data_IF_818710014121
#
_entry.id   IF_818710014121
#
_cell.length_a   1.000
_cell.length_b   1.000
_cell.length_c   1.000
_cell.angle_alpha   90.00
_cell.angle_beta   90.00
_cell.angle_gamma   90.00
#
_symmetry.space_group_name_H-M   'P 1'
#
loop_
_entity.id
_entity.type
_entity.pdbx_description
1 polymer ?
#
# COMPACT_ATOMS: atom_id res chain seq x y z
N UNK A 1 -40.14 -43.31 4.17
CA UNK A 1 -39.13 -42.65 3.64
C UNK A 1 -38.83 -41.48 3.90
N UNK A 2 -39.89 -40.36 4.07
CA UNK A 2 -39.41 -38.77 4.33
C UNK A 2 -39.11 -38.70 5.77
N UNK A 3 -39.65 -39.17 7.02
CA UNK A 3 -39.20 -38.82 8.27
C UNK A 3 -37.79 -38.81 8.94
N UNK A 4 -37.35 -39.69 8.40
CA UNK A 4 -35.86 -40.31 8.49
C UNK A 4 -34.72 -39.34 7.93
N UNK A 5 -35.00 -38.38 6.68
CA UNK A 5 -34.55 -37.49 5.80
C UNK A 5 -34.98 -36.28 6.57
N UNK A 6 -36.19 -35.98 6.94
CA UNK A 6 -36.45 -34.60 7.73
C UNK A 6 -35.56 -34.45 9.15
N UNK A 7 -35.39 -35.60 9.79
CA UNK A 7 -34.68 -35.61 11.36
C UNK A 7 -33.17 -35.14 10.57
N UNK A 8 -32.71 -35.88 9.70
CA UNK A 8 -31.24 -35.58 9.73
C UNK A 8 -30.78 -34.38 8.67
N UNK A 9 -31.85 -33.50 8.37
CA UNK A 9 -31.81 -32.52 7.70
C UNK A 9 -31.98 -30.99 9.06
N UNK A 10 -32.53 -31.67 10.06
CA UNK A 10 -32.85 -30.67 11.38
C UNK A 10 -31.52 -30.79 12.19
N UNK A 11 -30.99 -31.81 12.30
CA UNK A 11 -29.45 -32.45 13.19
C UNK A 11 -28.46 -31.33 12.33
N UNK A 12 -28.46 -31.68 11.53
CA UNK A 12 -27.18 -31.04 10.43
C UNK A 12 -27.16 -28.64 10.43
N UNK A 13 -27.83 -29.01 10.98
CA UNK A 13 -27.60 -27.45 11.43
C UNK A 13 -27.10 -27.21 12.52
N UNK A 14 -26.44 -26.12 12.99
CA UNK A 14 -25.53 -26.03 13.99
C UNK A 14 -26.55 -25.01 14.78
N UNK A 15 -27.47 -25.55 15.78
CA UNK A 15 -28.81 -24.70 16.03
C UNK A 15 -28.41 -24.98 17.73
N UNK A 16 -28.69 -24.50 18.39
CA UNK A 16 -28.58 -24.69 19.92
C UNK A 16 -29.40 -26.07 19.86
N UNK A 17 -28.82 -26.63 21.18
CA UNK A 17 -29.57 -27.86 21.32
C UNK A 17 -31.26 -27.85 22.04
N UNK A 18 -31.33 -26.80 22.37
CA UNK A 18 -32.77 -26.21 22.52
C UNK A 18 -33.68 -26.03 21.65
N UNK A 19 -33.30 -25.47 20.66
CA UNK A 19 -34.14 -25.01 19.37
C UNK A 19 -34.46 -25.97 18.29
N UNK A 20 -33.35 -27.08 18.48
CA UNK A 20 -33.47 -28.35 17.42
C UNK A 20 -35.00 -29.14 18.58
N UNK A 21 -35.01 -29.10 19.92
CA UNK A 21 -35.51 -30.25 20.46
C UNK A 21 -36.63 -29.46 20.48
N UNK A 22 -37.33 -28.12 20.32
CA UNK A 22 -38.52 -27.26 20.30
C UNK A 22 -39.14 -27.68 18.94
N UNK A 23 -38.33 -27.00 17.60
CA UNK A 23 -38.68 -28.12 16.43
C UNK A 23 -39.00 -29.53 16.18
N UNK A 24 -38.21 -30.51 16.76
CA UNK A 24 -38.87 -31.68 17.16
C UNK A 24 -40.00 -31.82 17.84
N UNK A 25 -40.24 -31.04 18.62
CA UNK A 25 -41.27 -32.02 19.36
C UNK A 25 -42.84 -30.77 19.03
N UNK A 26 -42.84 -29.34 17.89
CA UNK A 26 -43.63 -29.08 17.67
C UNK A 26 -43.91 -29.82 15.98
N UNK A 27 -42.68 -30.93 15.72
CA UNK A 27 -43.22 -31.33 14.20
C UNK A 27 -44.47 -31.76 14.10
N UNK A 28 -45.38 -31.60 12.98
CA UNK A 28 -47.08 -32.22 12.80
C UNK A 28 -46.80 -33.72 12.51
N UNK A 29 -45.74 -34.37 11.93
CA UNK A 29 -45.37 -35.34 11.83
C UNK A 29 -45.40 -36.54 13.21
N UNK A 30 -44.93 -35.97 14.07
CA UNK A 30 -44.41 -36.46 15.71
C UNK A 30 -46.37 -36.21 16.30
N UNK A 31 -46.71 -35.25 16.13
CA UNK A 31 -48.24 -35.10 16.93
C UNK A 31 -49.34 -35.99 15.97
N UNK A 32 -48.92 -36.39 14.57
CA UNK A 32 -49.88 -37.38 13.94
C UNK A 32 -49.25 -38.90 14.82
N UNK A 33 -48.27 -38.95 14.39
CA UNK A 33 -47.56 -40.29 15.54
C UNK A 33 -48.23 -40.54 16.93
N UNK A 34 -47.94 -39.76 17.68
CA UNK A 34 -49.24 -39.61 18.98
C UNK A 34 -50.23 -40.07 19.12
N UNK A 35 -50.76 -38.86 17.90
CA UNK A 35 -52.68 -39.59 17.92
C UNK A 35 -53.06 -41.05 17.72
N UNK A 36 -51.83 -41.61 16.46
CA UNK A 36 -52.07 -42.76 16.09
C UNK A 36 -51.83 -43.81 17.03
N UNK A 37 -50.98 -43.67 17.82
CA UNK A 37 -50.39 -44.66 18.89
C UNK A 37 -50.33 -43.86 20.52
N UNK A 38 -51.74 -44.34 21.26
CA UNK A 38 -51.55 -43.57 22.28
C UNK A 38 -51.16 -44.23 24.09
N UNK A 39 -50.23 -45.34 23.53
CA UNK A 39 -49.25 -46.14 24.43
C UNK A 39 -48.06 -45.73 24.37
N UNK A 40 -47.73 -44.88 23.45
CA UNK A 40 -46.44 -44.79 23.19
C UNK A 40 -46.23 -43.35 24.05
N UNK A 41 -46.85 -42.09 24.30
CA UNK A 41 -46.84 -41.68 25.54
C UNK A 41 -46.10 -41.78 26.56
N UNK A 42 -47.03 -42.68 26.97
CA UNK A 42 -46.50 -43.55 28.16
C UNK A 42 -44.86 -44.14 28.03
N UNK A 43 -44.62 -44.91 26.79
CA UNK A 43 -43.42 -45.53 26.55
C UNK A 43 -42.10 -44.12 26.40
N UNK A 44 -42.79 -43.23 25.87
CA UNK A 44 -41.73 -41.69 26.13
C UNK A 44 -41.40 -41.11 26.99
N UNK A 45 -43.13 -40.63 28.10
CA UNK A 45 -42.73 -40.69 29.75
C UNK A 45 -41.77 -41.23 30.56
N UNK A 46 -42.16 -42.74 30.38
CA UNK A 46 -41.08 -43.72 30.95
C UNK A 46 -39.84 -43.75 30.76
N UNK A 47 -39.07 -43.22 29.25
CA UNK A 47 -37.89 -43.10 28.93
C UNK A 47 -37.18 -41.65 29.18
N UNK A 48 -38.17 -40.85 29.37
CA UNK A 48 -38.13 -39.21 30.03
C UNK A 48 -37.68 -39.50 31.38
N UNK A 49 -38.70 -40.37 32.54
CA UNK A 49 -38.03 -40.42 33.60
C UNK A 49 -36.85 -41.42 34.13
N UNK A 50 -37.34 -42.35 32.77
CA UNK A 50 -35.93 -43.50 33.25
C UNK A 50 -34.14 -42.40 32.89
N UNK A 51 -34.49 -41.87 32.16
CA UNK A 51 -33.27 -40.43 31.75
C UNK A 51 -33.17 -39.52 33.25
N UNK A 52 -34.27 -38.83 33.13
CA UNK A 52 -34.43 -37.87 34.67
C UNK A 52 -33.89 -38.70 35.85
N UNK A 53 -33.97 -39.33 36.18
CA UNK A 53 -33.67 -40.40 37.22
C UNK A 53 -32.22 -41.10 36.90
N UNK A 54 -31.70 -41.14 36.09
CA UNK A 54 -30.24 -41.42 35.75
C UNK A 54 -29.43 -40.85 36.42
N UNK A 55 -28.46 -40.88 37.17
CA UNK A 55 -27.41 -40.23 37.99
C UNK A 55 -26.87 -40.30 37.45
N UNK A 56 -26.19 -39.12 35.93
CA UNK A 56 -24.90 -38.75 35.68
C UNK A 56 -24.21 -38.04 36.25
N UNK A 57 -22.78 -39.47 36.17
CA UNK A 57 -21.84 -38.74 37.09
C UNK A 57 -21.10 -37.76 36.21
N UNK A 58 -20.13 -36.82 37.28
CA UNK A 58 -20.21 -36.93 38.76
C UNK A 58 -21.19 -35.11 38.81
N UNK A 59 -22.08 -35.51 40.04
CA UNK A 59 -22.97 -34.22 40.76
C UNK A 59 -21.82 -32.83 40.94
N UNK A 60 -21.95 -32.22 40.30
CA UNK A 60 -21.57 -30.66 40.13
C UNK A 60 -21.38 -30.56 41.69
N UNK A 61 -20.20 -30.18 42.40
CA UNK A 61 -21.08 -29.42 43.68
C UNK A 61 -22.36 -28.39 43.81
N UNK A 62 -22.76 -28.11 44.84
CA UNK A 62 -23.87 -27.32 44.62
C UNK A 62 -23.26 -25.90 44.49
N UNK A 63 -24.08 -25.47 43.71
CA UNK A 63 -23.62 -23.40 43.18
C UNK A 63 -23.77 -22.83 45.30
N UNK A 64 -22.72 -21.84 45.49
CA UNK A 64 -22.62 -21.45 46.34
C UNK A 64 -23.72 -20.60 46.81
N UNK A 65 -24.65 -20.59 48.06
CA UNK A 65 -25.45 -19.52 47.96
C UNK A 65 -25.52 -18.05 48.20
N UNK A 66 -24.29 -17.81 48.03
CA UNK A 66 -23.63 -16.44 47.98
C UNK A 66 -22.96 -16.25 46.18
N UNK A 67 -23.28 -16.03 45.24
CA UNK A 67 -22.24 -16.01 44.20
C UNK A 67 -22.50 -14.07 44.33
N UNK A 68 -21.60 -13.31 44.03
CA UNK A 68 -21.63 -12.24 44.22
C UNK A 68 -22.57 -11.87 42.93
N UNK A 69 -23.71 -10.96 43.06
CA UNK A 69 -24.41 -10.51 42.04
C UNK A 69 -23.74 -9.81 40.86
N UNK A 70 -22.42 -9.50 41.12
CA UNK A 70 -21.51 -8.45 40.08
C UNK A 70 -20.43 -9.27 40.09
N UNK A 71 -20.54 -10.90 39.70
CA UNK A 71 -19.33 -11.38 38.87
C UNK A 71 -19.73 -11.50 37.42
N UNK A 72 -18.99 -10.58 36.44
CA UNK A 72 -19.17 -10.55 34.76
C UNK A 72 -18.69 -12.17 34.61
N UNK A 73 -20.13 -12.68 33.36
CA UNK A 73 -19.36 -13.73 32.92
C UNK A 73 -17.95 -13.92 32.24
N UNK A 74 -16.89 -14.53 33.17
CA UNK A 74 -15.44 -15.04 32.32
C UNK A 74 -15.54 -16.02 31.40
N UNK A 75 -14.63 -15.53 30.21
CA UNK A 75 -14.12 -16.47 29.46
C UNK A 75 -12.96 -17.35 29.27
N UNK A 76 -12.88 -18.63 29.39
CA UNK A 76 -11.69 -19.07 29.23
C UNK A 76 -10.94 -19.25 27.53
N UNK A 77 -10.28 -18.65 27.26
CA UNK A 77 -9.84 -18.99 25.86
C UNK A 77 -8.07 -19.36 25.88
N UNK A 78 -8.26 -20.70 24.99
CA UNK A 78 -6.84 -21.46 25.21
C UNK A 78 -6.24 -21.46 23.35
N UNK A 79 -5.16 -20.72 23.65
CA UNK A 79 -4.54 -20.36 22.30
C UNK A 79 -2.81 -21.14 22.25
N UNK A 80 -2.58 -21.70 20.95
CA UNK A 80 -1.74 -22.80 21.13
C UNK A 80 -0.50 -21.78 20.17
N UNK A 81 0.45 -20.91 21.45
CA UNK A 81 1.68 -20.34 20.44
C UNK A 81 2.67 -21.33 20.38
N UNK A 82 2.82 -21.07 18.62
CA UNK A 82 3.41 -21.29 17.91
C UNK A 82 5.09 -20.50 18.02
N UNK A 83 6.05 -20.13 17.46
CA UNK A 83 7.07 -19.39 17.57
C UNK A 83 6.85 -18.23 16.77
N UNK A 84 5.87 -18.00 16.07
CA UNK A 84 5.35 -16.70 16.21
C UNK A 84 4.43 -15.58 17.33
N UNK A 85 4.28 -14.42 16.89
CA UNK A 85 3.54 -13.84 17.81
C UNK A 85 2.15 -14.36 17.95
N UNK A 86 1.16 -13.85 19.26
CA UNK A 86 -0.35 -13.88 18.80
C UNK A 86 -0.76 -13.26 17.98
N UNK A 87 -0.34 -12.04 17.71
CA UNK A 87 -0.99 -11.09 17.28
C UNK A 87 -2.35 -10.64 17.28
N UNK A 88 -2.06 -9.94 18.72
CA UNK A 88 -2.97 -8.89 19.45
C UNK A 88 -2.40 -7.90 20.21
N UNK A 89 -2.31 -6.86 20.83
CA UNK A 89 -1.95 -5.47 21.44
C UNK A 89 -2.58 -5.29 22.54
N UNK A 90 -2.04 -5.36 23.65
CA UNK A 90 -2.67 -4.61 24.95
C UNK A 90 -2.74 -2.80 25.31
N UNK A 91 -3.30 -2.87 26.10
CA UNK A 91 -3.69 -1.47 26.60
C UNK A 91 -3.66 -1.44 27.68
N UNK A 92 -3.46 -0.98 28.66
CA UNK A 92 -3.31 -0.35 30.43
C UNK A 92 -4.30 0.68 30.63
N UNK A 93 -5.03 1.19 31.21
CA UNK A 93 -6.11 1.66 31.31
C UNK A 93 -5.57 2.37 32.27
N UNK A 94 -5.25 3.88 32.33
CA UNK A 94 -4.39 4.50 33.61
C UNK A 94 -5.46 4.90 34.75
N UNK A 95 -6.82 4.97 34.46
CA UNK A 95 -7.97 4.84 35.72
C UNK A 95 -7.63 3.97 36.78
N UNK A 96 -8.35 2.55 36.08
CA UNK A 96 -8.60 1.43 36.41
C UNK A 96 -7.31 0.49 36.98
N UNK A 97 -6.19 0.82 35.98
CA UNK A 97 -5.11 -0.09 36.07
C UNK A 97 -5.20 -1.58 35.19
N UNK A 98 -6.42 -2.11 34.96
CA UNK A 98 -7.38 -2.89 34.17
C UNK A 98 -6.49 -3.28 32.82
N UNK A 99 -5.92 -4.07 32.21
CA UNK A 99 -5.71 -4.57 30.71
C UNK A 99 -6.31 -5.00 29.84
N UNK A 100 -6.70 -4.03 28.96
CA UNK A 100 -7.52 -4.95 27.75
C UNK A 100 -7.31 -5.23 26.33
N UNK A 101 -7.46 -5.79 25.91
CA UNK A 101 -7.36 -6.28 24.04
C UNK A 101 -7.54 -4.96 23.64
N UNK A 102 -6.37 -4.38 23.00
CA UNK A 102 -6.72 -3.07 22.23
C UNK A 102 -6.92 -3.56 21.03
N UNK A 103 -5.97 -4.20 20.00
CA UNK A 103 -6.51 -4.52 18.62
C UNK A 103 -5.85 -6.21 18.83
N UNK A 104 -6.89 -6.79 17.68
CA UNK A 104 -6.62 -8.14 16.84
C UNK A 104 -5.43 -7.48 15.56
N UNK A 105 -4.90 -8.23 15.58
CA UNK A 105 -3.72 -7.90 13.73
C UNK A 105 -4.16 -9.76 12.99
N UNK A 106 -4.37 -9.06 11.71
CA UNK A 106 -5.29 -9.71 10.84
C UNK A 106 -3.66 -10.82 10.62
N UNK A 107 -4.14 -11.86 10.28
CA UNK A 107 -3.45 -13.41 10.10
C UNK A 107 -2.26 -13.80 11.02
N UNK A 108 -2.88 -12.90 12.49
CA UNK A 108 -1.98 -13.77 13.46
C UNK A 108 -2.76 -15.04 14.18
N UNK A 109 -2.01 -15.40 15.66
CA UNK A 109 -2.67 -16.24 16.24
C UNK A 109 -4.40 -15.94 16.29
N UNK A 110 -4.24 -14.78 17.28
CA UNK A 110 -5.53 -14.15 18.16
C UNK A 110 -6.53 -14.27 16.63
N UNK A 111 -5.96 -13.70 15.69
CA UNK A 111 -7.36 -13.28 14.45
C UNK A 111 -7.90 -14.69 14.02
N UNK A 112 -6.99 -15.88 13.87
CA UNK A 112 -7.34 -16.92 13.66
C UNK A 112 -8.05 -18.06 14.19
N UNK A 113 -8.28 -17.30 15.70
CA UNK A 113 -8.58 -18.15 16.68
C UNK A 113 -10.43 -17.99 16.45
N UNK A 114 -10.80 -16.54 16.16
CA UNK A 114 -11.89 -15.38 16.47
C UNK A 114 -12.08 -16.12 18.01
N UNK A 115 -11.17 -16.11 19.13
CA UNK A 115 -11.55 -16.13 20.20
C UNK A 115 -11.34 -14.75 21.56
N UNK A 116 -10.38 -14.20 20.90
CA UNK A 116 -10.12 -12.51 21.48
C UNK A 116 -10.53 -11.22 20.38
N UNK A 117 -11.15 -10.42 21.21
CA UNK A 117 -11.75 -9.27 20.21
C UNK A 117 -11.27 -8.01 20.94
N UNK A 118 -10.83 -7.08 19.90
CA UNK A 118 -10.68 -5.87 21.06
C UNK A 118 -11.61 -5.34 21.92
N UNK A 119 -11.50 -4.74 22.93
CA UNK A 119 -12.21 -4.48 24.30
C UNK A 119 -11.91 -5.88 25.05
N UNK A 120 -11.87 -6.88 25.26
CA UNK A 120 -11.79 -7.79 25.90
C UNK A 120 -10.60 -7.01 27.03
N UNK A 121 -11.56 -7.54 28.61
CA UNK A 121 -10.68 -7.20 29.73
C UNK A 121 -9.53 -8.39 29.88
N UNK A 122 -8.54 -8.21 30.19
CA UNK A 122 -7.40 -9.87 30.43
C UNK A 122 -7.66 -10.02 32.11
N UNK A 123 -8.22 -10.66 32.51
CA UNK A 123 -7.97 -11.41 33.87
C UNK A 123 -6.99 -12.16 34.19
N UNK A 124 -5.93 -12.80 34.06
CA UNK A 124 -5.15 -14.01 34.11
C UNK A 124 -4.43 -14.48 33.15
N UNK A 125 -3.66 -14.63 32.66
CA UNK A 125 -2.68 -15.40 31.85
C UNK A 125 -1.69 -16.48 32.16
N UNK A 126 -2.26 -17.94 32.04
CA UNK A 126 -1.29 -19.07 32.64
C UNK A 126 -1.69 -19.24 33.89
N UNK A 127 -2.50 -18.88 34.36
CA UNK A 127 -3.09 -18.27 36.12
C UNK A 127 -2.23 -17.38 36.97
N UNK A 128 -1.74 -16.73 35.95
CA UNK A 128 -1.00 -15.06 36.48
C UNK A 128 -2.05 -14.23 36.49
N UNK A 129 -2.40 -13.83 37.48
CA UNK A 129 -3.64 -12.51 37.33
C UNK A 129 -2.62 -11.31 36.74
N UNK A 130 -3.64 -10.45 36.21
CA UNK A 130 -2.83 -9.39 35.15
C UNK A 130 -3.03 -8.27 35.94
N UNK A 131 -4.33 -7.79 36.68
CA UNK A 131 -4.65 -6.69 37.14
C UNK A 131 -3.63 -6.45 37.56
N UNK A 132 -3.05 -4.95 37.62
CA UNK A 132 -2.26 -4.10 38.28
C UNK A 132 -0.74 -3.90 37.68
N UNK A 133 -0.64 -4.93 36.33
CA UNK A 133 0.81 -5.52 36.05
C UNK A 133 1.10 -4.37 35.32
N UNK A 134 1.92 -4.05 34.51
CA UNK A 134 2.57 -3.43 33.22
C UNK A 134 2.18 -3.81 32.00
N UNK A 135 1.82 -3.54 30.90
CA UNK A 135 1.54 -4.38 29.86
C UNK A 135 3.34 -4.94 29.71
N UNK A 136 4.23 -4.97 29.45
CA UNK A 136 5.41 -4.98 29.44
C UNK A 136 5.75 -6.48 29.97
N UNK A 137 5.27 -6.24 31.09
CA UNK A 137 5.10 -7.56 32.26
C UNK A 137 4.61 -8.60 31.69
N UNK A 138 3.30 -8.21 31.39
CA UNK A 138 2.44 -8.95 30.46
C UNK A 138 3.04 -9.76 29.18
N UNK A 139 3.94 -8.89 28.42
CA UNK A 139 4.39 -9.21 27.57
C UNK A 139 5.52 -10.35 27.83
N UNK A 140 6.52 -10.42 28.96
CA UNK A 140 7.21 -10.87 28.99
C UNK A 140 6.84 -12.49 29.90
N UNK A 141 5.63 -12.44 30.29
CA UNK A 141 5.25 -13.77 30.91
C UNK A 141 4.85 -14.83 29.27
N UNK A 142 3.89 -13.72 28.77
CA UNK A 142 3.81 -14.61 27.33
C UNK A 142 4.63 -14.92 26.37
N UNK A 143 6.20 -14.13 26.38
CA UNK A 143 6.95 -14.43 25.37
C UNK A 143 7.69 -15.71 26.10
N UNK A 144 8.07 -15.93 27.61
CA UNK A 144 8.62 -17.08 28.28
C UNK A 144 7.76 -18.22 28.06
N UNK A 145 6.21 -18.05 27.95
CA UNK A 145 5.50 -19.04 27.96
C UNK A 145 5.45 -19.59 26.18
N UNK A 146 5.59 -21.53 26.60
CA UNK A 146 5.77 -22.26 25.36
C UNK A 146 4.47 -23.01 25.06
N UNK A 147 3.66 -23.60 23.67
CA UNK A 147 2.75 -24.27 23.62
C UNK A 147 1.69 -23.51 24.17
N UNK A 148 0.93 -24.63 24.85
CA UNK A 148 -0.54 -23.41 25.22
C UNK A 148 -0.82 -22.37 26.36
N UNK A 149 -1.33 -21.80 25.79
CA UNK A 149 -1.45 -20.36 26.71
C UNK A 149 -2.72 -20.01 27.12
N UNK A 150 -3.29 -20.03 28.14
CA UNK A 150 -4.91 -19.74 28.88
C UNK A 150 -4.58 -18.89 29.11
N UNK A 151 -6.21 -17.81 28.45
CA UNK A 151 -6.75 -16.87 29.29
C UNK A 151 -7.36 -16.77 29.92
N UNK A 152 -8.16 -15.79 30.71
CA UNK A 152 -9.43 -15.64 31.20
C UNK A 152 -9.81 -14.34 30.84
N UNK A 153 -10.66 -13.99 30.18
CA UNK A 153 -10.95 -12.94 30.02
C UNK A 153 -12.51 -12.89 29.83
N UNK A 154 -12.49 -11.27 30.89
CA UNK A 154 -14.41 -10.61 30.51
C UNK A 154 -14.24 -9.89 28.88
N UNK A 155 -15.50 -10.93 28.28
CA UNK A 155 -16.11 -9.78 27.13
C UNK A 155 -16.88 -8.80 27.39
N UNK A 156 -16.72 -7.77 26.80
CA UNK A 156 -16.76 -6.66 26.97
C UNK A 156 -18.48 -6.40 26.48
N UNK A 157 -19.20 -6.55 27.45
CA UNK A 157 -20.90 -6.71 27.32
C UNK A 157 -21.24 -6.00 26.44
N UNK A 158 -20.87 -4.41 26.46
CA UNK A 158 -21.49 -3.58 26.04
C UNK A 158 -20.70 -2.06 25.52
N UNK A 159 -21.07 -1.43 24.24
CA UNK A 159 -20.89 -0.12 23.28
C UNK A 159 -20.09 -0.44 22.12
N UNK A 160 -19.85 -0.45 20.89
CA UNK A 160 -20.60 1.16 20.08
C UNK A 160 -20.60 2.27 20.67
N UNK A 161 -19.08 2.63 20.59
CA UNK A 161 -18.64 4.01 20.48
C UNK A 161 -18.73 5.01 21.61
N UNK A 162 -17.67 5.13 22.03
CA UNK A 162 -17.11 5.95 22.73
C UNK A 162 -15.66 5.85 23.02
N UNK A 163 -15.38 7.20 22.32
CA UNK A 163 -14.32 7.75 22.22
C UNK A 163 -12.57 7.36 22.94
N UNK A 164 -12.02 6.06 21.58
CA UNK A 164 -10.48 6.02 21.66
C UNK A 164 -10.18 6.85 20.74
N UNK A 165 -9.18 7.75 22.75
CA UNK A 165 -8.32 9.05 21.76
C UNK A 165 -7.41 8.07 21.07
N UNK A 166 -7.41 9.11 19.75
CA UNK A 166 -6.25 8.55 18.56
C UNK A 166 -5.33 8.67 19.27
N UNK A 167 -4.38 7.82 19.62
CA UNK A 167 -2.69 7.85 20.22
C UNK A 167 -1.81 8.35 18.63
N UNK A 168 -1.61 9.81 18.92
CA UNK A 168 -0.52 10.24 17.63
C UNK A 168 0.62 9.70 17.84
N UNK A 169 0.99 8.56 18.39
CA UNK A 169 2.56 7.67 18.41
C UNK A 169 1.44 5.98 18.17
N UNK A 170 2.67 5.44 17.41
CA UNK A 170 2.09 4.02 17.34
C UNK A 170 2.02 3.39 18.26
N UNK A 171 0.56 2.81 18.66
CA UNK A 171 0.27 1.93 19.28
C UNK A 171 1.04 0.83 20.10
N UNK A 172 2.28 0.32 18.95
CA UNK A 172 3.09 -0.57 18.98
C UNK A 172 3.99 -0.59 18.53
N UNK A 173 5.42 -0.15 18.78
CA UNK A 173 6.27 -0.39 17.29
C UNK A 173 6.61 -1.47 16.50
N UNK A 174 6.94 -2.37 17.62
CA UNK A 174 6.88 -4.02 17.09
C UNK A 174 5.87 -4.61 16.25
N UNK A 175 4.33 -3.65 16.19
CA UNK A 175 3.66 -3.84 15.26
C UNK A 175 3.78 -3.59 13.89
N UNK A 176 4.93 -2.20 14.15
CA UNK A 176 5.16 -1.20 13.03
C UNK A 176 5.53 -1.60 11.85
N UNK A 177 5.29 -1.48 10.55
CA UNK A 177 5.83 -2.57 9.01
C UNK A 177 6.61 -1.70 8.41
N UNK A 178 7.80 -1.52 8.50
CA UNK A 178 8.53 -0.81 8.13
C UNK A 178 8.22 -0.78 6.09
N UNK A 179 8.38 0.46 5.48
CA UNK A 179 7.97 0.40 3.85
C UNK A 179 8.96 1.58 3.69
N UNK A 180 9.25 1.43 2.05
CA UNK A 180 9.28 2.40 1.44
C UNK A 180 8.71 2.81 -0.16
N UNK A 181 8.72 4.41 -0.50
CA UNK A 181 8.44 4.47 -1.74
C UNK A 181 8.21 3.74 -2.80
N UNK A 182 7.02 3.40 -3.26
CA UNK A 182 7.18 2.34 -4.32
C UNK A 182 6.73 0.34 -3.70
N UNK A 183 7.04 0.71 -2.32
CA UNK A 183 6.61 -0.53 -2.23
C UNK A 183 5.03 -1.03 -2.39
N UNK A 184 4.75 -2.30 -2.24
CA UNK A 184 3.12 -2.87 -2.64
C UNK A 184 2.53 -2.85 -0.96
N UNK A 185 1.63 -2.70 -1.41
CA UNK A 185 1.25 -2.91 -0.05
C UNK A 185 -0.40 -3.49 -0.13
N UNK A 186 -0.71 -4.93 0.43
CA UNK A 186 -2.14 -5.45 0.18
C UNK A 186 -2.68 -4.63 1.78
N UNK A 187 -3.58 -3.78 1.88
CA UNK A 187 -4.09 -3.09 3.03
C UNK A 187 -5.53 -4.43 3.23
N UNK A 188 -5.58 -4.87 4.33
CA UNK A 188 -6.65 -5.80 4.55
C UNK A 188 -7.42 -5.21 5.76
N UNK A 189 -6.85 -4.20 6.36
CA UNK A 189 -7.82 -3.50 7.39
C UNK A 189 -7.88 -1.86 7.16
N UNK A 190 -9.02 -1.57 7.09
CA UNK A 190 -9.22 0.17 7.40
C UNK A 190 -9.97 0.46 8.43
N UNK A 191 -10.88 -0.29 9.02
CA UNK A 191 -11.58 0.19 10.59
C UNK A 191 -10.67 1.61 11.08
N UNK A 192 -9.66 1.30 11.77
CA UNK A 192 -8.80 2.33 12.54
C UNK A 192 -8.69 3.47 11.49
N UNK A 193 -8.64 4.68 12.11
CA UNK A 193 -9.01 6.01 11.05
C UNK A 193 -7.36 6.33 11.53
N UNK A 194 -6.36 6.01 11.97
CA UNK A 194 -4.97 6.23 12.29
C UNK A 194 -3.88 5.05 11.25
N UNK A 195 -4.38 4.06 11.86
CA UNK A 195 -3.28 3.37 11.66
C UNK A 195 -4.22 2.01 11.09
N UNK A 196 -3.35 1.65 9.32
CA UNK A 196 -4.17 0.96 9.18
C UNK A 196 -3.09 -0.34 9.19
N UNK A 197 -4.38 -1.90 8.93
CA UNK A 197 -3.41 -2.80 8.78
C UNK A 197 -2.75 -3.28 7.66
N UNK A 198 -1.71 -3.66 7.22
CA UNK A 198 -1.32 -4.19 5.23
C UNK A 198 -0.07 -4.80 6.21
N UNK A 199 0.04 -5.57 4.66
CA UNK A 199 1.00 -6.92 4.01
C UNK A 199 1.78 -6.21 3.17
N UNK A 200 3.20 -6.06 3.23
CA UNK A 200 4.32 -5.66 1.89
C UNK A 200 4.01 -7.03 1.04
N UNK A 201 4.00 -6.59 -0.39
CA UNK A 201 4.08 -7.92 -1.14
C UNK A 201 5.46 -7.86 -1.55
N UNK A 202 6.11 -9.09 -2.32
CA UNK A 202 5.68 -10.42 -1.97
C UNK A 202 5.84 -10.95 -0.54
N UNK A 203 4.79 -11.02 -0.09
CA UNK A 203 4.97 -11.47 2.26
C UNK A 203 5.26 -13.64 2.04
N UNK A 204 6.41 -13.71 2.64
CA UNK A 204 6.84 -15.09 3.40
C UNK A 204 5.69 -15.27 4.36
N UNK A 205 5.07 -14.32 5.21
CA UNK A 205 4.89 -14.28 5.93
C UNK A 205 3.39 -13.21 6.42
N UNK A 206 2.20 -14.44 7.08
CA UNK A 206 0.43 -13.97 6.78
C UNK A 206 0.03 -13.26 7.75
N UNK A 207 1.05 -12.94 9.05
CA UNK A 207 0.36 -11.42 10.02
C UNK A 207 0.55 -10.34 9.07
N UNK A 208 -0.25 -9.46 8.81
CA UNK A 208 -0.47 -7.97 9.26
C UNK A 208 0.66 -7.30 10.02
N UNK A 209 0.92 -5.98 9.34
CA UNK A 209 1.59 -5.06 10.30
C UNK A 209 0.92 -3.30 9.95
N UNK A 210 1.28 -2.82 11.05
CA UNK A 210 0.65 -1.16 11.10
C UNK A 210 1.18 -0.93 10.24
N UNK A 211 0.16 0.07 9.45
CA UNK A 211 1.01 1.55 8.81
C UNK A 211 0.32 2.21 9.11
N UNK A 212 0.56 3.65 8.95
CA UNK A 212 -0.24 4.93 8.73
C UNK A 212 -1.48 5.19 7.97
N UNK A 213 -2.44 5.32 8.44
CA UNK A 213 -3.47 5.97 7.14
C UNK A 213 -3.37 7.05 6.66
N UNK A 214 -3.81 6.71 5.79
CA UNK A 214 -3.71 8.09 4.86
C UNK A 214 -4.24 9.66 5.15
N UNK A 215 -5.35 9.20 5.84
CA UNK A 215 -5.61 10.92 7.12
C UNK A 215 -4.45 11.43 7.79
N UNK A 216 -3.79 10.15 8.56
CA UNK A 216 -2.80 10.44 9.18
C UNK A 216 -1.50 10.79 9.08
N UNK A 217 -1.14 10.79 7.26
CA UNK A 217 -0.23 11.64 6.77
C UNK A 217 -0.23 12.69 6.41
N UNK A 218 -1.80 12.77 5.66
CA UNK A 218 -1.82 14.29 5.22
C UNK A 218 -1.82 15.09 6.26
N UNK A 219 -2.61 14.48 7.49
CA UNK A 219 -2.23 15.77 8.46
C UNK A 219 -0.36 16.29 8.92
N UNK A 220 0.54 14.84 8.91
CA UNK A 220 1.85 15.17 9.08
C UNK A 220 2.46 16.39 8.01
N UNK A 221 1.76 15.68 6.87
CA UNK A 221 2.12 16.67 5.72
C UNK A 221 1.93 18.07 5.93
N UNK A 222 0.19 18.31 6.70
CA UNK A 222 -0.19 19.56 6.15
C UNK A 222 0.58 19.91 7.83
N UNK A 223 1.00 19.48 8.41
CA UNK A 223 1.69 20.40 10.18
C UNK A 223 3.25 20.36 9.36
N UNK A 224 4.34 19.49 8.92
CA UNK A 224 5.60 19.54 8.13
C UNK A 224 5.35 20.80 7.55
N UNK A 225 4.45 21.27 6.76
CA UNK A 225 4.56 22.45 5.46
C UNK A 225 4.15 23.58 6.86
N UNK A 226 3.67 23.47 7.70
CA UNK A 226 3.82 25.07 8.65
C UNK A 226 4.75 25.38 9.65
N UNK A 227 5.60 24.06 9.18
CA UNK A 227 7.03 24.06 9.84
C UNK A 227 8.55 24.07 9.31
N UNK A 228 7.96 24.49 7.63
CA UNK A 228 9.24 24.56 6.98
C UNK A 228 9.73 26.17 7.05
N UNK A 229 10.79 26.82 7.61
CA UNK A 229 11.33 27.89 6.44
C UNK A 229 10.97 28.12 5.33
N UNK A 230 10.74 28.74 4.69
CA UNK A 230 9.92 29.16 3.19
C UNK A 230 11.50 28.25 2.67
N UNK A 231 11.77 27.65 1.93
CA UNK A 231 12.37 27.35 1.02
C UNK A 231 11.91 28.72 -0.24
N UNK A 232 12.60 29.41 -0.33
CA UNK A 232 12.04 30.43 -1.39
C UNK A 232 12.38 29.66 -2.88
N UNK A 233 10.87 29.30 -3.51
CA UNK A 233 11.21 28.86 -4.90
C UNK A 233 11.70 29.84 -5.99
N UNK A 234 13.42 30.21 -6.20
CA UNK A 234 13.80 30.73 -7.11
C UNK A 234 12.88 30.07 -8.68
N UNK A 235 11.69 30.09 -8.50
CA UNK A 235 10.97 30.58 -10.17
C UNK A 235 11.78 31.70 -11.03
N UNK A 236 13.05 31.22 -11.51
CA UNK A 236 13.90 31.93 -12.39
C UNK A 236 12.59 32.12 -13.58
N UNK A 237 12.49 33.31 -13.79
CA UNK A 237 11.68 33.96 -15.13
C UNK A 237 12.83 33.89 -15.90
N UNK A 238 13.28 33.30 -17.44
CA UNK A 238 13.89 33.83 -17.81
C UNK A 238 13.75 35.48 -18.85
N UNK A 239 13.82 36.38 -18.48
CA UNK A 239 13.52 37.86 -19.10
C UNK A 239 14.65 38.43 -18.79
N UNK A 240 15.24 38.48 -20.04
CA UNK A 240 16.11 39.89 -20.28
C UNK A 240 16.87 40.40 -19.28
N UNK A 241 18.37 40.26 -19.85
CA UNK A 241 19.11 41.77 -20.00
C UNK A 241 18.82 43.09 -19.38
N UNK A 242 19.31 43.36 -18.18
CA UNK A 242 20.16 44.84 -17.72
C UNK A 242 20.62 45.01 -16.94
N UNK A 243 22.20 44.84 -16.59
CA UNK A 243 22.67 44.91 -15.49
C UNK A 243 22.47 46.54 -15.02
N UNK A 244 22.16 46.87 -14.20
CA UNK A 244 22.64 48.22 -13.18
C UNK A 244 22.90 48.11 -11.96
N UNK A 245 23.69 48.72 -11.22
CA UNK A 245 23.96 48.82 -9.61
C UNK A 245 23.40 50.21 -9.42
N UNK A 246 22.90 49.87 -8.46
CA UNK A 246 22.38 51.20 -7.29
C UNK A 246 22.06 50.26 -6.25
N UNK A 247 22.94 50.78 -5.11
CA UNK A 247 21.94 50.72 -3.74
C UNK A 247 20.79 51.44 -3.28
N UNK A 248 19.99 50.70 -2.66
CA UNK A 248 19.25 51.68 -1.26
C UNK A 248 18.26 50.38 -0.47
N UNK A 249 18.33 50.55 0.90
CA UNK A 249 17.38 50.38 1.99
C UNK A 249 16.47 49.26 2.11
N UNK A 250 16.52 49.09 3.15
CA UNK A 250 15.37 48.39 3.76
C UNK A 250 14.61 49.61 4.13
N UNK A 251 13.08 48.84 3.35
CA UNK A 251 11.61 49.36 4.12
C UNK A 251 10.57 48.30 3.53
N UNK A 252 10.39 47.89 5.04
CA UNK A 252 9.11 46.93 5.02
C UNK A 252 7.96 47.51 4.54
N UNK A 253 7.35 46.82 3.44
CA UNK A 253 5.65 46.89 3.22
C UNK A 253 5.77 45.36 2.69
N UNK A 254 4.54 45.01 3.83
CA UNK A 254 3.63 43.91 3.16
C UNK A 254 2.84 44.12 1.59
N UNK A 255 3.80 42.70 1.09
CA UNK A 255 3.07 42.59 -0.03
C UNK A 255 2.38 41.52 -0.27
N UNK A 256 1.17 41.78 -0.53
CA UNK A 256 0.24 40.45 -0.98
C UNK A 256 0.75 39.47 -2.06
N UNK A 257 0.39 38.28 -0.90
CA UNK A 257 0.66 37.08 -2.10
C UNK A 257 0.17 37.30 -3.27
N UNK A 258 0.71 37.24 -4.52
CA UNK A 258 0.43 36.68 -5.87
C UNK A 258 0.65 35.62 -6.06
N UNK A 259 -0.23 34.43 -5.72
CA UNK A 259 0.33 33.03 -5.79
C UNK A 259 0.12 32.75 -7.14
N UNK A 260 1.55 32.51 -7.54
CA UNK A 260 1.56 31.61 -9.14
C UNK A 260 0.79 30.82 -9.15
N UNK A 261 -0.09 30.53 -10.53
CA UNK A 261 -0.85 29.97 -10.90
C UNK A 261 -0.47 28.66 -11.58
N UNK A 262 0.68 28.87 -11.95
CA UNK A 262 1.78 27.80 -12.61
C UNK A 262 2.27 26.87 -11.61
N UNK A 263 2.26 26.92 -10.39
CA UNK A 263 2.86 26.06 -9.60
C UNK A 263 1.81 25.89 -8.39
N UNK A 264 0.58 25.47 -8.45
CA UNK A 264 -1.05 24.66 -8.14
C UNK A 264 0.08 23.14 -8.76
N UNK A 265 -0.07 22.05 -7.56
CA UNK A 265 -0.24 20.86 -8.59
C UNK A 265 -1.57 20.93 -8.76
N UNK A 266 -2.17 20.76 -9.76
CA UNK A 266 -3.58 20.29 -9.94
C UNK A 266 -4.06 18.71 -10.24
N UNK A 267 -2.95 17.88 -10.48
CA UNK A 267 -2.93 16.63 -10.20
C UNK A 267 -3.28 16.08 -9.23
N UNK A 268 -4.76 16.34 -9.03
CA UNK A 268 -5.90 15.93 -7.57
C UNK A 268 -4.99 14.34 -7.35
N UNK A 269 -4.51 13.84 -8.72
CA UNK A 269 -3.79 12.21 -8.04
C UNK A 269 -2.76 12.20 -7.43
N UNK A 270 -1.95 12.89 -6.99
CA UNK A 270 -0.70 12.90 -6.64
C UNK A 270 -0.95 13.65 -5.17
N UNK A 271 -1.97 14.13 -4.68
CA UNK A 271 -2.27 14.67 -2.93
C UNK A 271 -2.65 12.99 -2.00
N UNK A 272 -2.45 12.01 -2.55
CA UNK A 272 -2.33 10.82 -1.33
C UNK A 272 -1.44 10.35 -1.62
N UNK A 273 -0.99 9.60 -0.26
CA UNK A 273 0.48 8.71 0.41
C UNK A 273 0.04 7.72 -0.31
N UNK A 274 -0.79 7.16 -0.25
CA UNK A 274 -0.75 5.94 -1.02
C UNK A 274 -1.68 5.78 -2.25
N UNK A 275 -1.30 5.02 -3.34
CA UNK A 275 -1.50 5.15 -4.65
C UNK A 275 -2.86 3.80 -4.90
N UNK A 276 -3.62 3.48 -5.44
CA UNK A 276 -4.48 2.06 -5.54
C UNK A 276 -4.07 1.46 -6.86
N UNK A 277 -3.29 0.72 -6.79
CA UNK A 277 -2.97 -0.53 -8.20
C UNK A 277 -3.64 -1.66 -8.11
N UNK A 278 -3.87 -2.30 -9.54
CA UNK A 278 -4.66 -3.46 -9.66
C UNK A 278 -3.38 -4.12 -10.72
N UNK A 279 -3.42 -5.37 -10.62
CA UNK A 279 -2.47 -6.19 -11.85
C UNK A 279 -2.99 -5.73 -13.41
N UNK A 280 -2.29 -5.39 -14.19
CA UNK A 280 -2.55 -4.99 -15.60
C UNK A 280 -2.34 -5.85 -16.30
N UNK A 281 -2.57 -6.82 -17.34
CA UNK A 281 -1.68 -7.85 -18.54
C UNK A 281 -2.62 -6.98 -19.70
N UNK A 282 -1.35 -6.53 -20.56
CA UNK A 282 -1.78 -6.33 -21.69
C UNK A 282 -2.07 -7.56 -22.72
N UNK A 283 -3.50 -6.78 -23.36
CA UNK A 283 -4.09 -8.07 -24.03
C UNK A 283 -3.18 -7.49 -25.47
N UNK A 284 -3.12 -8.81 -26.25
CA UNK A 284 -2.48 -9.16 -27.72
C UNK A 284 -3.16 -7.55 -28.59
N UNK A 285 -4.39 -7.41 -28.55
CA UNK A 285 -5.22 -7.25 -29.57
C UNK A 285 -4.99 -4.87 -29.22
N UNK A 286 -4.45 -4.61 -27.82
CA UNK A 286 -4.33 -3.41 -27.22
C UNK A 286 -2.77 -3.33 -27.78
N UNK A 287 -2.66 -1.63 -27.96
CA UNK A 287 -1.51 -1.43 -28.20
C UNK A 287 -0.28 -1.20 -27.18
N UNK A 288 0.84 -1.37 -27.52
CA UNK A 288 1.80 -1.41 -27.09
C UNK A 288 1.47 -0.26 -25.44
N UNK A 289 2.11 -0.47 -24.52
CA UNK A 289 2.61 0.09 -23.39
C UNK A 289 3.79 1.57 -23.57
N UNK A 290 3.31 2.99 -23.11
CA UNK A 290 4.54 3.41 -23.67
C UNK A 290 5.40 3.12 -22.80
N UNK A 291 6.90 3.07 -23.04
CA UNK A 291 8.17 3.40 -22.30
C UNK A 291 8.91 4.11 -22.29
N UNK A 292 8.99 5.08 -20.93
CA UNK A 292 9.60 6.15 -20.64
C UNK A 292 10.90 5.88 -20.24
N UNK A 293 11.84 6.17 -20.36
CA UNK A 293 13.24 6.30 -19.89
C UNK A 293 13.64 7.44 -19.34
N UNK A 294 13.86 7.86 -17.86
CA UNK A 294 14.27 8.74 -17.33
C UNK A 294 15.81 8.38 -16.61
N UNK A 295 16.50 9.43 -16.92
CA UNK A 295 17.51 9.17 -15.90
C UNK A 295 18.33 10.84 -15.69
N UNK A 296 19.29 10.76 -15.33
CA UNK A 296 20.57 12.15 -14.97
C UNK A 296 21.38 12.15 -16.10
N UNK A 297 21.03 13.51 -16.56
CA UNK A 297 21.95 13.99 -18.13
C UNK A 297 23.82 13.37 -17.62
N UNK A 298 23.83 12.50 -19.01
CA UNK A 298 25.11 12.70 -19.08
C UNK A 298 25.57 10.67 -18.69
N UNK A 299 24.20 9.91 -17.91
CA UNK A 299 24.38 8.57 -17.56
C UNK A 299 24.12 7.70 -19.18
N UNK A 300 23.65 8.46 -19.65
CA UNK A 300 23.68 7.38 -21.13
C UNK A 300 21.90 7.10 -21.99
N UNK A 301 21.07 7.83 -21.32
CA UNK A 301 19.73 7.38 -21.84
C UNK A 301 19.65 7.61 -23.15
N UNK A 302 19.93 8.73 -23.55
CA UNK A 302 19.71 8.97 -25.24
C UNK A 302 20.47 8.12 -25.89
N UNK A 303 21.53 7.61 -25.77
CA UNK A 303 21.91 6.31 -26.56
C UNK A 303 21.89 4.96 -26.32
N UNK A 304 21.32 4.50 -24.77
CA UNK A 304 20.24 3.30 -25.26
C UNK A 304 19.09 3.60 -25.69
N UNK A 305 18.58 4.61 -25.52
CA UNK A 305 17.68 4.42 -26.55
C UNK A 305 17.68 4.42 -28.06
N UNK A 306 18.92 5.12 -28.27
CA UNK A 306 19.23 5.15 -30.51
C UNK A 306 19.53 3.73 -30.31
N UNK A 307 20.57 3.28 -29.28
CA UNK A 307 21.02 1.97 -29.60
C UNK A 307 19.46 0.59 -29.56
N UNK A 308 18.72 0.97 -29.12
CA UNK A 308 17.58 -0.24 -29.04
C UNK A 308 16.60 -0.05 -30.04
N UNK A 309 16.33 1.72 -30.70
CA UNK A 309 15.41 1.52 -31.72
C UNK A 309 16.53 1.22 -33.63
N UNK A 310 17.85 1.06 -32.89
CA UNK A 310 19.01 0.52 -34.12
C UNK A 310 18.65 -0.71 -34.32
N UNK A 311 18.46 -1.40 -32.87
CA UNK A 311 18.66 -3.35 -32.96
C UNK A 311 17.30 -3.96 -33.45
N UNK A 312 16.61 -3.32 -33.02
CA UNK A 312 15.06 -3.44 -33.96
C UNK A 312 13.97 -2.42 -34.34
N UNK A 313 14.26 -1.58 -35.70
CA UNK A 313 13.70 -0.80 -35.79
C UNK A 313 11.77 -1.07 -36.45
N UNK A 314 11.77 -2.62 -36.42
CA UNK A 314 10.61 -2.16 -36.89
C UNK A 314 9.70 -2.79 -35.65
N UNK A 315 10.34 -2.97 -34.55
CA UNK A 315 9.31 -3.09 -32.84
C UNK A 315 9.11 -1.88 -32.41
N UNK A 316 10.95 -1.13 -32.38
CA UNK A 316 10.91 0.19 -31.51
C UNK A 316 10.92 1.38 -32.12
N UNK A 317 10.53 2.51 -31.98
CA UNK A 317 10.30 3.63 -32.45
C UNK A 317 9.98 4.71 -31.31
N UNK A 318 10.77 5.41 -31.65
CA UNK A 318 10.31 6.99 -30.88
C UNK A 318 9.26 8.12 -31.44
N UNK A 319 8.89 8.49 -30.64
CA UNK A 319 7.98 10.13 -31.22
C UNK A 319 9.11 10.70 -32.28
N UNK A 320 8.19 11.00 -33.30
CA UNK A 320 8.69 12.64 -34.24
C UNK A 320 8.49 13.55 -33.66
N UNK A 321 9.90 14.50 -33.51
CA UNK A 321 9.09 15.69 -32.78
C UNK A 321 9.05 16.77 -33.63
N UNK A 322 8.21 18.07 -33.30
CA UNK A 322 8.04 18.81 -34.37
C UNK A 322 8.81 20.04 -33.98
N UNK A 323 8.95 20.31 -35.51
CA UNK A 323 10.08 21.35 -35.33
C UNK A 323 9.02 23.17 -36.09
N UNK A 324 9.53 24.18 -35.02
CA UNK A 324 8.66 25.31 -35.37
C UNK A 324 9.59 25.84 -35.78
N UNK A 325 8.86 26.98 -36.98
CA UNK A 325 10.08 28.03 -37.21
C UNK A 325 9.74 29.63 -36.30
N UNK A 326 10.81 30.10 -36.19
CA UNK A 326 10.95 30.96 -35.02
C UNK A 326 9.86 32.58 -35.16
N UNK A 327 8.94 32.32 -35.98
CA UNK A 327 8.72 33.56 -36.77
C UNK A 327 6.95 33.45 -36.37
N UNK A 328 6.73 32.56 -35.42
CA UNK A 328 5.17 31.86 -35.32
C UNK A 328 4.90 32.17 -33.41
N UNK A 329 6.12 33.02 -33.10
CA UNK A 329 5.62 32.92 -31.48
C UNK A 329 4.51 33.89 -30.57
N UNK A 330 3.62 34.18 -31.65
CA UNK A 330 2.54 35.02 -30.81
C UNK A 330 0.88 33.75 -30.84
N UNK A 331 1.15 32.94 -31.41
CA UNK A 331 -0.50 32.19 -31.24
C UNK A 331 0.10 31.02 -30.75
N UNK A 332 0.86 30.42 -30.26
CA UNK A 332 1.53 29.20 -29.86
C UNK A 332 1.07 28.95 -28.00
N UNK A 333 0.84 30.42 -27.09
CA UNK A 333 0.55 29.62 -25.63
C UNK A 333 -0.23 29.01 -25.52
N UNK A 334 -1.55 28.71 -26.10
CA UNK A 334 -2.31 27.61 -26.37
C UNK A 334 -1.84 26.46 -26.64
N UNK A 335 -1.08 26.51 -27.51
CA UNK A 335 -0.39 24.91 -27.90
C UNK A 335 0.41 24.78 -26.99
N UNK A 336 1.18 24.77 -26.21
CA UNK A 336 2.79 24.56 -25.30
C UNK A 336 1.84 23.46 -24.46
N UNK A 337 0.82 23.65 -24.11
CA UNK A 337 -0.13 23.12 -23.15
C UNK A 337 -0.64 21.55 -23.90
N UNK A 338 -0.25 21.03 -24.91
CA UNK A 338 -0.21 19.45 -25.57
C UNK A 338 1.17 19.15 -25.83
N UNK A 339 2.19 19.74 -25.52
CA UNK A 339 3.69 19.03 -24.90
C UNK A 339 4.20 18.95 -24.37
N UNK A 340 4.55 17.40 -24.35
CA UNK A 340 5.21 16.46 -23.20
C UNK A 340 6.91 17.15 -22.75
N UNK A 341 7.08 17.67 -23.79
CA UNK A 341 8.49 18.08 -23.62
C UNK A 341 8.80 19.52 -24.59
N UNK A 342 9.34 20.64 -24.36
CA UNK A 342 9.74 21.23 -25.99
C UNK A 342 10.66 22.06 -25.38
N UNK A 343 11.99 22.42 -26.08
CA UNK A 343 13.14 22.98 -26.26
C UNK A 343 13.22 24.84 -27.16
N UNK A 344 14.26 25.17 -27.12
CA UNK A 344 14.80 25.69 -28.59
C UNK A 344 15.98 25.36 -28.74
N UNK A 345 16.28 24.78 -30.08
CA UNK A 345 17.94 24.66 -30.63
C UNK A 345 18.43 25.48 -31.86
N UNK A 346 19.09 26.37 -32.02
CA UNK A 346 19.70 27.34 -32.91
C UNK A 346 18.32 28.10 -32.94
N UNK A 347 17.45 28.71 -32.49
CA UNK A 347 16.25 29.42 -32.98
C UNK A 347 15.45 29.47 -33.54
N UNK A 348 14.95 27.35 -33.16
CA UNK A 348 13.93 27.06 -33.90
C UNK A 348 13.44 26.27 -32.03
N UNK A 349 12.33 25.85 -32.37
CA UNK A 349 11.64 25.40 -31.29
C UNK A 349 11.22 24.06 -31.40
N UNK A 350 11.45 22.87 -30.92
CA UNK A 350 11.30 21.98 -30.78
C UNK A 350 10.28 21.00 -29.80
N UNK A 351 9.33 20.20 -30.14
CA UNK A 351 8.53 19.65 -29.37
C UNK A 351 8.09 18.24 -29.34
N UNK A 352 7.78 17.56 -28.22
CA UNK A 352 7.19 15.90 -28.21
C UNK A 352 5.76 16.35 -27.75
N UNK A 353 4.93 16.23 -29.10
CA UNK A 353 3.73 16.43 -28.64
C UNK A 353 2.61 15.02 -28.24
N UNK A 354 1.71 14.62 -27.48
CA UNK A 354 1.03 13.82 -27.00
C UNK A 354 0.31 12.70 -28.16
N UNK A 355 0.10 13.55 -29.12
CA UNK A 355 -0.26 13.32 -30.78
C UNK A 355 0.55 12.30 -31.49
N UNK A 356 1.95 12.81 -30.95
CA UNK A 356 3.16 12.04 -31.79
C UNK A 356 3.37 10.75 -31.29
N UNK A 357 3.39 10.88 -29.99
CA UNK A 357 2.99 9.23 -29.26
C UNK A 357 2.06 8.17 -29.68
N UNK A 358 0.94 9.31 -29.63
CA UNK A 358 -0.52 8.27 -30.15
C UNK A 358 -0.22 7.62 -31.49
N UNK A 359 0.48 8.66 -32.23
CA UNK A 359 0.57 8.00 -33.76
C UNK A 359 1.96 6.63 -34.04
N UNK A 360 2.67 6.59 -32.66
CA UNK A 360 3.47 5.67 -32.87
C UNK A 360 2.91 4.17 -32.64
N UNK A 361 1.94 4.37 -31.13
CA UNK A 361 1.23 3.79 -31.07
C UNK A 361 0.08 2.83 -31.35
N UNK A 362 -0.61 3.76 -32.51
CA UNK A 362 -1.22 3.19 -33.40
C UNK A 362 -1.15 2.64 -34.79
N UNK A 363 0.30 2.64 -34.51
CA UNK A 363 0.73 1.95 -36.29
C UNK A 363 1.68 0.41 -35.67
N UNK A 364 0.94 0.20 -34.10
CA UNK A 364 1.37 -1.08 -33.39
C UNK A 364 2.81 -1.55 -33.11
N UNK A 365 3.58 -0.12 -33.25
CA UNK A 365 4.90 0.15 -32.64
C UNK A 365 5.23 0.15 -31.35
N UNK A 366 6.08 -0.21 -30.21
CA UNK A 366 6.18 0.00 -28.97
C UNK A 366 7.48 1.58 -29.29
N UNK A 367 6.30 2.55 -28.84
CA UNK A 367 7.21 3.82 -28.24
C UNK A 367 8.03 4.09 -27.28
N UNK A 368 9.00 4.16 -27.32
CA UNK A 368 10.45 4.76 -26.54
C UNK A 368 10.39 6.07 -26.71
N UNK A 369 10.72 6.81 -25.04
CA UNK A 369 10.45 8.43 -25.22
C UNK A 369 11.90 8.13 -24.24
N UNK A 370 12.69 9.22 -23.96
CA UNK A 370 13.23 10.04 -22.91
C UNK A 370 12.95 10.90 -22.77
N UNK A 371 12.61 11.41 -21.52
CA UNK A 371 12.09 12.70 -20.80
C UNK A 371 12.18 12.92 -19.44
N UNK A 372 12.47 14.21 -18.71
CA UNK A 372 12.49 14.61 -17.49
C UNK A 372 11.98 14.27 -16.62
N UNK A 373 11.98 13.93 -15.08
CA UNK A 373 10.96 13.92 -14.60
C UNK A 373 9.59 14.51 -14.45
N UNK A 374 9.87 15.50 -14.47
CA UNK A 374 9.20 16.20 -14.22
C UNK A 374 7.70 16.27 -15.17
N UNK A 375 8.28 15.56 -16.53
CA UNK A 375 7.41 15.49 -17.77
C UNK A 375 6.06 14.22 -17.89
N UNK A 376 6.77 13.25 -16.59
CA UNK A 376 6.36 12.17 -16.13
C UNK A 376 4.27 12.56 -15.98
N UNK A 377 4.15 13.24 -14.99
CA UNK A 377 2.51 12.89 -14.57
C UNK A 377 1.55 13.54 -15.59
N UNK A 378 2.02 14.31 -16.60
CA UNK A 378 1.16 14.19 -17.86
C UNK A 378 0.68 12.89 -18.37
N UNK A 379 1.79 12.14 -18.77
CA UNK A 379 1.58 11.03 -19.91
C UNK A 379 0.79 9.57 -18.87
N UNK A 380 1.06 9.88 -17.64
CA UNK A 380 0.52 9.03 -16.89
C UNK A 380 -1.39 9.24 -16.79
N UNK A 381 -1.67 8.30 -17.98
CA UNK A 381 -2.94 8.16 -18.65
C UNK A 381 -3.37 7.07 -18.92
N UNK A 382 -4.60 6.51 -18.98
CA UNK A 382 -5.48 5.88 -19.03
C UNK A 382 -4.99 4.90 -20.51
N UNK A 383 -5.03 5.92 -21.49
CA UNK A 383 -4.35 5.43 -22.64
C UNK A 383 -3.36 4.92 -22.89
N UNK A 384 -2.12 5.94 -22.56
CA UNK A 384 -0.59 5.48 -22.44
C UNK A 384 -0.41 4.58 -21.65
N UNK A 385 -0.51 4.11 -20.59
CA UNK A 385 -0.49 3.37 -19.78
C UNK A 385 1.15 3.18 -19.60
N UNK A 386 1.88 4.39 -19.18
CA UNK A 386 3.47 4.36 -19.34
C UNK A 386 3.93 3.32 -18.50
N UNK A 387 5.13 2.57 -18.96
CA UNK A 387 6.10 1.97 -18.18
C UNK A 387 7.44 2.83 -18.15
N UNK A 388 7.81 3.55 -16.82
CA UNK A 388 8.87 4.26 -16.69
C UNK A 388 9.95 2.99 -15.76
N UNK A 389 11.38 3.25 -16.50
CA UNK A 389 12.75 2.63 -16.23
C UNK A 389 13.13 4.22 -16.13
N UNK A 390 13.90 3.96 -14.85
CA UNK A 390 15.04 5.03 -14.67
C UNK A 390 16.27 3.93 -14.33
N UNK A 391 16.99 5.15 -15.35
CA UNK A 391 18.79 4.56 -15.35
C UNK A 391 19.39 5.27 -14.68
N UNK A 392 19.50 4.40 -13.42
CA UNK A 392 20.42 4.91 -12.50
C UNK A 392 22.06 4.78 -13.11
N UNK A 393 22.80 6.04 -12.59
CA UNK A 393 24.37 6.39 -12.83
C UNK A 393 25.30 5.00 -11.92
N UNK A 394 26.12 4.36 -12.38
CA UNK A 394 26.69 3.55 -11.75
C UNK A 394 27.52 4.20 -10.61
N UNK A 395 28.25 3.59 -10.04
CA UNK A 395 29.31 4.08 -9.04
C UNK A 395 30.59 4.97 -9.96
N UNK A 396 30.90 5.83 -9.59
CA UNK A 396 32.70 7.00 -10.03
C UNK A 396 33.26 6.19 -10.68
N UNK A 397 33.86 5.28 -10.05
CA UNK A 397 34.99 4.22 -10.63
C UNK A 397 34.49 3.38 -11.65
N UNK A 398 33.33 3.23 -12.18
CA UNK A 398 32.93 2.30 -12.68
C UNK A 398 32.15 3.23 -14.10
N UNK A 399 31.83 4.67 -13.80
CA UNK A 399 31.90 5.49 -14.95
C UNK A 399 33.45 6.22 -15.79
N UNK A 400 34.42 6.02 -14.63
CA UNK A 400 35.24 6.51 -15.31
C UNK A 400 36.04 5.63 -15.88
N UNK A 401 35.66 4.05 -15.65
CA UNK A 401 36.16 3.19 -16.53
C UNK A 401 35.57 2.66 -17.94
N UNK A 402 34.15 2.68 -17.85
CA UNK A 402 33.54 2.56 -18.89
C UNK A 402 33.99 3.67 -20.25
N UNK A 403 33.78 4.64 -19.68
CA UNK A 403 34.02 6.19 -20.52
C UNK A 403 35.42 6.06 -21.11
N UNK A 404 36.53 5.31 -20.58
CA UNK A 404 37.77 5.00 -21.20
C UNK A 404 37.58 3.62 -22.02
N UNK A 405 36.94 2.67 -21.83
CA UNK A 405 36.40 1.41 -22.30
C UNK A 405 35.81 1.91 -23.70
N UNK A 406 34.99 2.88 -24.07
CA UNK A 406 34.46 3.48 -24.69
C UNK A 406 35.13 3.85 -25.46
N UNK A 407 36.64 4.72 -25.58
CA UNK A 407 37.36 5.72 -26.26
C UNK A 407 36.50 7.28 -26.33
N UNK A 408 35.88 7.26 -25.01
CA UNK A 408 34.77 9.19 -25.17
C UNK A 408 36.89 10.01 -24.33
N UNK A 409 37.50 9.27 -23.51
CA UNK A 409 38.22 9.78 -22.46
C UNK A 409 39.18 9.80 -23.93
N UNK A 410 39.33 10.63 -25.18
CA UNK A 410 40.25 11.27 -25.41
C UNK A 410 41.14 12.35 -25.36
N UNK A 411 41.98 12.58 -25.14
CA UNK A 411 42.93 13.29 -24.44
C UNK A 411 42.99 14.81 -25.51
N UNK A 412 42.01 15.00 -26.33
CA UNK A 412 42.25 16.18 -27.62
C UNK A 412 41.16 16.69 -28.16
N UNK A 413 40.42 16.42 -27.24
CA UNK A 413 38.32 17.03 -27.86
C UNK A 413 38.29 18.41 -26.88
N UNK A 414 38.44 19.34 -27.18
CA UNK A 414 38.11 20.85 -26.80
C UNK A 414 36.39 21.11 -27.50
N UNK A 415 35.42 20.45 -26.80
CA UNK A 415 33.94 21.33 -27.23
C UNK A 415 32.78 20.81 -26.13
N UNK A 416 33.19 20.14 -25.08
CA UNK A 416 32.42 20.35 -23.91
C UNK A 416 33.08 18.68 -23.10
N UNK A 417 34.10 19.43 -22.20
CA UNK A 417 34.47 18.36 -21.32
C UNK A 417 33.77 18.03 -20.11
N UNK A 418 33.55 16.61 -20.73
CA UNK A 418 32.91 15.89 -19.27
C UNK A 418 33.75 16.60 -18.47
N UNK A 419 33.80 17.41 -17.48
CA UNK A 419 34.25 17.62 -16.04
C UNK A 419 34.54 16.40 -15.26
N UNK A 420 35.19 16.24 -14.65
CA UNK A 420 35.36 14.83 -13.80
C UNK A 420 34.49 14.90 -12.47
N UNK A 421 33.40 15.32 -13.13
CA UNK A 421 32.15 15.52 -11.93
C UNK A 421 31.44 13.75 -12.06
N UNK A 422 32.21 12.71 -12.18
CA UNK A 422 31.26 11.20 -11.98
C UNK A 422 30.62 11.28 -10.67
N UNK A 423 31.14 12.63 -9.49
CA UNK A 423 30.70 12.67 -8.25
C UNK A 423 29.19 13.13 -8.49
N UNK A 424 29.39 13.95 -8.72
CA UNK A 424 28.36 15.37 -9.35
C UNK A 424 27.04 14.41 -9.80
N UNK A 425 27.65 13.55 -10.89
CA UNK A 425 26.59 13.09 -11.96
C UNK A 425 26.01 11.52 -10.82
N UNK A 426 26.66 11.04 -10.04
CA UNK A 426 26.37 10.04 -9.02
C UNK A 426 25.02 10.50 -7.86
N UNK A 427 25.72 12.31 -7.31
CA UNK A 427 24.87 12.46 -6.53
C UNK A 427 23.59 13.38 -7.17
N UNK A 428 23.60 13.29 -8.37
CA UNK A 428 22.49 13.97 -8.99
C UNK A 428 21.29 12.64 -9.47
N UNK A 429 21.89 11.74 -9.64
CA UNK A 429 21.11 10.43 -9.81
C UNK A 429 20.64 9.97 -8.73
N UNK A 430 21.20 9.95 -7.99
CA UNK A 430 20.71 9.41 -6.06
C UNK A 430 19.53 10.46 -6.03
N UNK A 431 19.79 11.71 -5.84
CA UNK A 431 18.34 12.68 -5.59
C UNK A 431 17.36 12.41 -6.75
N UNK A 432 17.77 12.20 -7.94
CA UNK A 432 16.39 12.18 -8.56
C UNK A 432 15.67 10.69 -8.20
N UNK A 433 16.18 9.76 -7.82
CA UNK A 433 16.11 8.55 -7.63
C UNK A 433 15.05 9.08 -5.81
N UNK A 434 15.30 9.57 -5.25
CA UNK A 434 14.98 9.82 -3.80
C UNK A 434 13.89 10.57 -4.00
N UNK A 435 14.01 11.59 -4.81
CA UNK A 435 12.54 12.63 -5.15
C UNK A 435 11.09 12.35 -6.07
N UNK A 436 11.56 11.21 -7.39
CA UNK A 436 10.98 10.63 -8.22
C UNK A 436 10.70 9.27 -7.90
N UNK A 437 11.38 8.23 -7.40
CA UNK A 437 10.87 6.90 -6.72
C UNK A 437 9.36 6.20 -7.39
N UNK A 438 8.38 7.63 -6.59
CA UNK A 438 7.30 6.60 -6.91
C UNK A 438 6.40 6.46 -8.51
N UNK A 439 7.16 7.52 -8.96
CA UNK A 439 7.15 7.14 -10.88
C UNK A 439 7.89 5.84 -11.63
N UNK A 440 8.64 5.66 -10.54
CA UNK A 440 9.60 4.45 -11.33
C UNK A 440 9.00 3.14 -11.35
N UNK A 441 8.74 2.42 -12.66
CA UNK A 441 8.47 0.64 -12.31
C UNK A 441 9.70 -0.20 -12.22
N UNK A 442 10.62 0.43 -12.82
CA UNK A 442 12.14 -0.02 -12.25
C UNK A 442 13.19 0.52 -12.65
N UNK A 443 14.17 0.22 -12.24
CA UNK A 443 15.92 1.16 -12.05
C UNK A 443 17.05 -0.09 -12.74
N UNK A 444 16.98 0.36 -13.37
CA UNK A 444 18.29 -0.15 -14.18
C UNK A 444 20.12 0.88 -14.11
N UNK A 445 20.57 0.21 -13.39
CA UNK A 445 22.13 0.36 -13.35
C UNK A 445 22.34 0.67 -14.48
N UNK A 446 22.79 1.95 -15.58
CA UNK A 446 24.03 1.39 -16.81
C UNK A 446 25.35 1.22 -15.99
N UNK A 447 26.15 0.52 -15.87
CA UNK A 447 27.62 0.55 -15.91
C UNK A 447 28.40 0.40 -17.56
N UNK A 448 27.93 -0.38 -18.38
CA UNK A 448 28.23 -0.92 -19.19
C UNK A 448 26.61 -0.96 -20.28
N UNK A 449 27.20 -0.07 -21.79
CA UNK A 449 26.22 0.56 -22.66
C UNK A 449 25.73 -0.78 -23.06
N UNK A 450 26.23 -1.75 -23.47
CA UNK A 450 26.12 -2.93 -23.94
C UNK A 450 24.69 -3.99 -23.01
N UNK A 451 25.53 -4.35 -21.98
CA UNK A 451 25.21 -4.79 -20.68
C UNK A 451 23.64 -4.72 -20.70
N UNK A 452 23.69 -3.43 -20.58
CA UNK A 452 22.29 -2.35 -20.12
C UNK A 452 21.15 -2.42 -21.45
N UNK A 453 21.64 -2.29 -22.54
CA UNK A 453 20.76 -2.55 -23.77
C UNK A 453 20.04 -3.94 -23.36
N UNK A 454 20.71 -5.00 -23.33
CA UNK A 454 20.28 -6.44 -23.47
C UNK A 454 19.05 -6.40 -22.08
N UNK A 455 19.76 -5.86 -21.19
CA UNK A 455 18.92 -6.41 -19.93
C UNK A 455 17.40 -5.30 -19.89
N UNK A 456 17.70 -4.02 -20.88
CA UNK A 456 16.58 -2.65 -20.73
C UNK A 456 15.65 -3.62 -21.99
N UNK A 457 15.78 -4.08 -23.02
CA UNK A 457 15.40 -4.97 -23.57
C UNK A 457 14.88 -6.16 -23.12
N UNK A 458 14.90 -6.82 -22.36
CA UNK A 458 14.53 -7.98 -21.25
C UNK A 458 13.15 -7.06 -20.60
N UNK A 459 13.92 -5.82 -19.75
CA UNK A 459 12.46 -5.16 -19.05
C UNK A 459 11.73 -4.61 -19.88
N UNK A 460 11.60 -4.30 -21.09
CA UNK A 460 10.54 -3.48 -21.76
C UNK A 460 9.85 -4.82 -22.40
N UNK A 461 10.56 -6.03 -23.24
CA UNK A 461 9.39 -7.62 -23.07
C UNK A 461 9.11 -7.99 -21.80
N UNK A 462 9.12 -7.52 -20.77
CA UNK A 462 8.60 -8.33 -19.55
C UNK A 462 7.17 -6.91 -19.17
N UNK A 463 7.73 -5.65 -19.37
CA UNK A 463 6.92 -4.77 -18.68
C UNK A 463 5.64 -4.87 -20.01
N UNK A 464 5.34 -5.90 -21.10
CA UNK A 464 4.44 -6.14 -22.52
C UNK A 464 3.77 -6.95 -22.39
N UNK A 465 4.33 -7.75 -21.82
CA UNK A 465 4.20 -9.79 -21.50
C UNK A 465 3.19 -9.96 -20.47
N UNK A 466 4.22 -9.15 -19.30
CA UNK A 466 3.68 -10.08 -18.02
C UNK A 466 3.18 -9.17 -17.37
N UNK A 467 2.10 -9.51 -16.29
CA UNK A 467 1.09 -8.64 -15.28
C UNK A 467 1.71 -8.13 -15.19
N UNK A 468 1.97 -6.37 -14.79
CA UNK A 468 2.18 -5.43 -13.93
C UNK A 468 1.39 -4.46 -13.22
N UNK A 469 1.74 -4.02 -11.79
CA UNK A 469 1.00 -3.40 -11.20
C UNK A 469 0.61 -1.73 -11.65
N UNK A 470 -0.44 -1.64 -12.01
CA UNK A 470 -0.64 -0.08 -12.19
C UNK A 470 -1.80 0.69 -11.65
N UNK A 471 -2.22 1.97 -11.84
CA UNK A 471 -2.97 2.41 -10.75
C UNK A 471 -4.76 1.89 -11.18
N UNK A 472 -5.60 1.90 -10.61
CA UNK A 472 -7.01 1.48 -10.75
C UNK A 472 -7.44 2.68 -11.51
N UNK A 473 -6.67 3.50 -11.24
CA UNK A 473 -7.65 5.02 -12.03
C UNK A 473 -7.44 4.50 -13.27
N UNK A 474 -6.95 3.65 -14.23
CA UNK A 474 -6.35 3.29 -15.68
C UNK A 474 -7.03 2.26 -15.91
N UNK A 475 -8.19 1.41 -15.67
CA UNK A 475 -8.36 0.16 -15.48
C UNK A 475 -10.02 0.28 -15.92
N UNK A 476 -10.42 1.60 -14.70
CA UNK A 476 -12.48 1.56 -15.30
C UNK A 476 -12.34 2.30 -16.30
N UNK A 477 -13.14 2.02 -17.50
CA UNK A 477 -13.69 2.40 -18.25
C UNK A 477 -14.50 3.28 -17.73
N UNK A 478 -14.32 4.91 -17.89
CA UNK A 478 -15.55 5.49 -18.41
C UNK A 478 -16.71 5.12 -18.29
N UNK A 479 -18.07 4.43 -17.41
CA UNK A 479 -19.56 4.08 -18.48
C UNK A 479 -19.69 5.58 -18.50
#
# INVERSE_FOLDING_TARGET
SSVVDDVGQAVNRNVSGAQLLHELLSAPWLHALLQVCPDSTGALLSSHDSVAQADYGPLLPPLPDELPEDEEAMRIVCLVKNNQPLGATIRRDEETGEIYIARVIHGGLADRSGLLHPGDMLVEVNGNPVVGLEPEQVIQILINSQGTILFKVIPNAAQSSSSQRPDSSIPCPDAGMPFSRGDLLEVVDQSDGQWWQARKLPCAVSCAGLIPSASMLKSKQREQWWCQPLQVHTCIRPSGFRRSFRLWRRTSFRRRRQSCTSCSPSSSALSTPYEEVALYQRSPQENHRLIILVGASGVGVTELRKRLIKLNPSTFQGPVPRMFPPQIQHIHLKCFLKFVEYGEYKGHLYGTSIDAIDDVLRRGRMCIIDVEPHSIPPLRTRKLKPYVIFIKAPGPERLRQSRRDAGLITHYSVNRAFTDDFVELEEVSWLMEGKYRQFFDCVLVNDDLQDACIQLCSIIQQAQEEPQWIPVSWTRAEE
#
